data_IF_602621417201
#
_entry.id   IF_602621417201
#
_cell.length_a   1.000
_cell.length_b   1.000
_cell.length_c   1.000
_cell.angle_alpha   90.00
_cell.angle_beta   90.00
_cell.angle_gamma   90.00
#
_symmetry.space_group_name_H-M   'P 1'
#
loop_
_entity.id
_entity.type
_entity.pdbx_description
1 polymer ?
#
# COMPACT_ATOMS: atom_id res chain seq x y z
N UNK A 1 7.66 15.07 -6.89
CA UNK A 1 5.88 15.70 -7.40
C UNK A 1 5.07 15.46 -6.17
N UNK A 2 4.91 14.12 -5.64
CA UNK A 2 4.05 13.54 -4.44
C UNK A 2 4.10 15.12 -3.37
N UNK A 3 4.84 15.32 -3.05
CA UNK A 3 5.64 16.53 -1.70
C UNK A 3 4.63 18.46 -2.04
N UNK A 4 4.47 18.24 -3.58
CA UNK A 4 3.65 19.78 -3.52
C UNK A 4 1.83 19.71 -3.46
N UNK A 5 1.62 17.94 -4.13
CA UNK A 5 0.16 17.67 -4.34
C UNK A 5 -0.24 17.30 -2.70
N UNK A 6 0.66 16.94 -1.96
CA UNK A 6 0.28 17.08 -0.37
C UNK A 6 0.55 18.01 0.44
N UNK A 7 1.20 18.71 0.43
CA UNK A 7 1.18 20.48 0.94
C UNK A 7 -0.02 21.49 0.33
N UNK A 8 -0.25 21.45 -0.62
CA UNK A 8 -1.42 22.12 -1.27
C UNK A 8 -2.84 21.96 -0.63
N UNK A 9 -3.04 20.53 -0.47
CA UNK A 9 -3.80 19.72 0.20
C UNK A 9 -3.99 20.11 1.86
N UNK A 10 -2.97 19.98 2.33
CA UNK A 10 -2.88 20.53 3.71
C UNK A 10 -2.88 21.91 3.93
N UNK A 11 -2.67 22.78 2.90
CA UNK A 11 -2.95 24.06 3.10
C UNK A 11 -3.80 24.84 2.59
N UNK A 12 -4.51 23.92 1.54
CA UNK A 12 -6.23 24.43 1.47
C UNK A 12 -7.24 23.73 2.44
N UNK A 13 -6.97 22.64 3.56
CA UNK A 13 -8.03 21.95 4.35
C UNK A 13 -7.92 22.77 5.60
N UNK A 14 -6.75 23.41 5.79
CA UNK A 14 -5.80 24.31 7.18
C UNK A 14 -6.95 25.66 7.20
N UNK A 15 -7.01 26.20 5.63
CA UNK A 15 -7.72 27.32 5.79
C UNK A 15 -9.41 27.50 5.85
N UNK A 16 -10.35 25.93 5.81
CA UNK A 16 -11.26 25.81 6.02
C UNK A 16 -10.95 25.14 7.43
N UNK A 17 -12.00 26.41 8.35
CA UNK A 17 -12.16 26.33 9.77
C UNK A 17 -13.57 25.41 10.22
N UNK A 18 -13.63 24.64 11.19
CA UNK A 18 -14.73 23.90 11.61
C UNK A 18 -15.44 25.19 12.22
N UNK A 19 -16.85 25.50 12.07
CA UNK A 19 -17.53 26.21 12.73
C UNK A 19 -17.71 25.77 13.90
N UNK A 20 -17.76 24.81 14.60
CA UNK A 20 -17.80 24.65 16.11
C UNK A 20 -16.93 24.00 16.90
N UNK A 21 -15.52 23.54 16.24
CA UNK A 21 -14.41 23.42 17.14
C UNK A 21 -13.12 23.10 16.51
N UNK A 22 -12.10 24.47 16.71
CA UNK A 22 -10.93 24.68 16.02
C UNK A 22 -9.77 22.86 15.95
N UNK A 23 -10.87 22.14 15.82
CA UNK A 23 -9.73 21.25 15.14
C UNK A 23 -9.85 20.98 13.58
N UNK A 24 -9.02 20.59 12.96
CA UNK A 24 -8.77 20.61 11.26
C UNK A 24 -9.28 19.09 11.09
N UNK A 25 -9.96 19.16 10.61
CA UNK A 25 -10.89 17.58 9.56
C UNK A 25 -9.89 16.62 9.75
N UNK A 26 -8.88 16.72 9.39
CA UNK A 26 -7.30 16.15 9.42
C UNK A 26 -6.86 15.25 10.67
N UNK A 27 -6.67 14.26 11.19
CA UNK A 27 -5.79 14.37 12.69
C UNK A 27 -4.41 13.93 12.26
N UNK A 28 -3.73 15.65 12.48
CA UNK A 28 -2.13 15.46 12.25
C UNK A 28 -1.41 14.97 13.30
N UNK A 29 -1.60 14.38 13.81
CA UNK A 29 -0.91 13.45 14.88
C UNK A 29 -1.12 11.95 14.28
N UNK A 30 -1.82 11.78 13.87
CA UNK A 30 -2.35 10.20 12.96
C UNK A 30 -1.30 10.73 11.59
N UNK A 31 -1.43 11.79 10.75
CA UNK A 31 -0.55 11.80 9.55
C UNK A 31 0.73 12.19 9.76
N UNK A 32 1.35 13.04 10.95
CA UNK A 32 2.52 12.51 11.47
C UNK A 32 3.13 11.11 11.81
N UNK A 33 2.35 10.00 12.33
CA UNK A 33 2.95 8.74 12.96
C UNK A 33 2.92 8.74 11.68
N UNK A 34 2.19 8.48 10.31
CA UNK A 34 2.08 7.73 9.56
C UNK A 34 3.35 8.43 8.59
N UNK A 35 3.81 9.47 8.73
CA UNK A 35 4.80 10.02 7.54
C UNK A 35 6.47 9.26 7.76
N UNK A 36 6.66 8.78 9.06
CA UNK A 36 8.28 8.03 9.32
C UNK A 36 7.96 6.70 8.53
N UNK A 37 6.57 6.51 8.90
CA UNK A 37 6.72 4.57 8.83
C UNK A 37 6.53 4.37 7.36
N UNK A 38 6.01 5.76 6.48
CA UNK A 38 6.36 5.77 4.86
C UNK A 38 7.36 5.89 4.70
N UNK A 39 8.25 6.64 4.85
CA UNK A 39 10.00 6.61 4.60
C UNK A 39 10.14 5.83 4.70
N UNK A 40 10.16 4.53 5.74
CA UNK A 40 11.19 4.08 6.42
C UNK A 40 11.12 2.37 4.83
N UNK A 41 9.40 2.66 4.85
CA UNK A 41 8.99 1.87 3.89
C UNK A 41 9.20 1.76 2.48
N UNK A 42 9.91 3.11 1.95
CA UNK A 42 10.06 3.44 1.15
C UNK A 42 11.82 2.93 0.71
N UNK A 43 12.42 2.89 2.05
CA UNK A 43 13.77 3.62 1.88
C UNK A 43 13.98 1.56 2.38
N UNK A 44 13.94 0.89 2.81
CA UNK A 44 13.69 -0.62 2.89
C UNK A 44 13.37 -1.08 1.59
N UNK A 45 12.18 -0.51 0.66
CA UNK A 45 12.07 -1.43 -0.59
C UNK A 45 13.00 -0.73 -1.46
N UNK A 46 13.56 0.26 -1.40
CA UNK A 46 14.78 0.77 -2.07
C UNK A 46 15.63 0.10 -2.10
N UNK A 47 16.16 -0.15 -0.63
CA UNK A 47 17.62 -0.78 -0.24
C UNK A 47 17.44 -2.39 -0.94
N UNK A 48 16.40 -2.66 -1.20
CA UNK A 48 15.95 -4.03 -0.96
C UNK A 48 15.98 -4.52 -2.95
N UNK A 49 15.67 -3.47 -3.41
CA UNK A 49 15.50 -3.72 -5.07
C UNK A 49 16.66 -3.08 -5.51
N UNK A 50 17.64 -2.66 -4.94
CA UNK A 50 19.63 -2.84 -5.06
C UNK A 50 20.36 -4.14 -4.55
N UNK A 51 19.77 -4.43 -3.53
CA UNK A 51 20.43 -5.96 -2.86
C UNK A 51 19.80 -6.93 -3.53
N UNK A 52 18.58 -7.13 -4.25
CA UNK A 52 17.83 -8.38 -4.89
C UNK A 52 17.82 -7.74 -6.50
N UNK A 53 18.84 -8.70 -7.13
CA UNK A 53 18.66 -8.33 -8.94
C UNK A 53 16.94 -8.49 -9.16
N UNK A 54 16.53 -7.91 -10.00
CA UNK A 54 15.37 -8.07 -10.84
C UNK A 54 14.86 -9.02 -11.40
N UNK A 55 15.65 -10.31 -11.40
CA UNK A 55 15.62 -11.76 -11.80
C UNK A 55 14.96 -12.11 -10.52
N UNK A 56 15.91 -12.18 -9.59
CA UNK A 56 15.23 -12.82 -8.53
C UNK A 56 13.33 -12.55 -7.45
N UNK A 57 13.54 -11.38 -7.57
CA UNK A 57 11.98 -10.59 -7.35
C UNK A 57 10.93 -11.27 -8.62
N UNK A 58 10.83 -11.28 -9.92
CA UNK A 58 10.51 -11.81 -10.92
C UNK A 58 10.05 -13.47 -10.58
N UNK A 59 11.25 -13.95 -10.54
CA UNK A 59 11.23 -15.52 -10.11
C UNK A 59 10.27 -15.78 -8.31
N UNK A 60 10.75 -14.81 -7.78
CA UNK A 60 9.84 -15.05 -6.68
C UNK A 60 8.12 -14.83 -6.66
N UNK A 61 7.68 -13.78 -7.70
CA UNK A 61 6.27 -13.58 -8.14
C UNK A 61 6.08 -14.69 -9.05
N UNK A 62 6.59 -15.15 -10.10
CA UNK A 62 6.16 -16.16 -10.31
C UNK A 62 5.77 -17.20 -9.88
N UNK A 63 6.53 -18.10 -8.90
CA UNK A 63 6.27 -19.09 -7.83
C UNK A 63 4.94 -19.03 -7.15
N UNK A 64 4.76 -17.32 -6.72
CA UNK A 64 3.28 -17.18 -6.27
C UNK A 64 2.47 -17.25 -7.05
N UNK A 65 2.29 -16.60 -8.26
CA UNK A 65 1.35 -16.65 -9.20
C UNK A 65 1.34 -18.02 -9.63
N UNK A 66 1.83 -18.96 -9.83
CA UNK A 66 1.69 -20.45 -10.14
C UNK A 66 0.87 -21.17 -8.75
N UNK A 67 1.51 -20.61 -7.33
CA UNK A 67 0.59 -21.31 -6.06
C UNK A 67 -1.06 -21.12 -6.12
N UNK A 68 -1.17 -19.65 -6.58
CA UNK A 68 -2.32 -19.41 -5.78
C UNK A 68 -3.52 -19.97 -7.12
N UNK A 69 -2.96 -19.82 -8.44
CA UNK A 69 -3.57 -20.42 -9.83
C UNK A 69 -3.79 -21.81 -9.52
N UNK A 70 -2.63 -22.34 -9.02
CA UNK A 70 -2.58 -23.94 -8.63
C UNK A 70 -4.23 -24.37 -7.86
N UNK A 71 -3.58 -24.01 -6.41
CA UNK A 71 -4.77 -23.62 -5.11
C UNK A 71 -6.08 -23.13 -5.55
N UNK A 72 -6.26 -22.17 -6.49
CA UNK A 72 -7.92 -21.73 -7.37
C UNK A 72 -8.36 -22.67 -8.13
N UNK A 73 -7.82 -23.44 -8.95
CA UNK A 73 -7.79 -24.67 -9.93
C UNK A 73 -8.52 -25.65 -9.17
N UNK A 74 -6.87 -26.36 -8.16
CA UNK A 74 -7.42 -27.07 -7.44
C UNK A 74 -9.15 -26.78 -6.70
N UNK A 75 -9.22 -25.44 -6.07
CA UNK A 75 -10.83 -25.76 -5.37
C UNK A 75 -11.83 -25.58 -6.28
N UNK A 76 -11.68 -24.76 -7.52
CA UNK A 76 -12.70 -25.01 -8.75
C UNK A 76 -13.14 -26.14 -9.08
N UNK A 77 -11.83 -27.07 -9.41
CA UNK A 77 -12.33 -28.55 -9.42
C UNK A 77 -13.18 -29.24 -8.87
N UNK A 78 -12.52 -28.86 -7.23
CA UNK A 78 -13.70 -29.58 -5.91
C UNK A 78 -15.06 -28.88 -6.27
N UNK A 79 -15.36 -27.66 -6.06
CA UNK A 79 -16.79 -27.25 -6.79
C UNK A 79 -17.09 -27.67 -8.03
N UNK A 80 -16.64 -27.94 -8.95
CA UNK A 80 -17.47 -28.99 -10.09
C UNK A 80 -17.50 -30.27 -9.46
N UNK A 81 -17.28 -30.93 -8.87
CA UNK A 81 -17.12 -32.58 -8.35
C UNK A 81 -18.33 -32.63 -7.32
N UNK A 82 -18.61 -31.40 -6.43
CA UNK A 82 -19.36 -31.33 -5.97
C UNK A 82 -20.88 -31.20 -5.91
N UNK A 83 -21.10 -30.46 -7.30
CA UNK A 83 -21.99 -30.08 -7.66
C UNK A 83 -22.91 -30.90 -9.02
N UNK A 84 -22.26 -32.34 -9.06
CA UNK A 84 -23.02 -33.91 -9.65
C UNK A 84 -23.52 -34.26 -8.81
#
# INVERSE_FOLDING_TARGET
MIMGASASSVWYNLRVPHPCRDVPILDYDLALLFQPMLMLGITIGVALSVVFPYWLITILIIILFIGKCFCLYGFEKKKRKFKK
#
